data_IF_532198208171
#
_entry.id   IF_532198208171
#
_cell.length_a   1.000
_cell.length_b   1.000
_cell.length_c   1.000
_cell.angle_alpha   90.00
_cell.angle_beta   90.00
_cell.angle_gamma   90.00
#
_symmetry.space_group_name_H-M   'P 1'
#
loop_
_entity.id
_entity.type
_entity.pdbx_description
1 polymer ?
#
# COMPACT_ATOMS: atom_id res chain seq x y z
N UNK A 1 28.30 8.75 -12.06
CA UNK A 1 27.29 10.08 -12.91
C UNK A 1 26.50 10.59 -11.55
N UNK A 2 26.68 12.34 -11.66
CA UNK A 2 25.79 12.48 -10.75
C UNK A 2 24.49 12.89 -11.06
N UNK A 3 23.50 12.66 -10.23
CA UNK A 3 22.33 12.55 -10.01
C UNK A 3 21.60 13.92 -10.40
N UNK A 4 20.68 14.15 -11.09
CA UNK A 4 20.50 15.59 -11.43
C UNK A 4 19.71 16.34 -10.12
N UNK A 5 20.16 17.83 -10.13
CA UNK A 5 19.31 18.49 -9.09
C UNK A 5 17.95 19.09 -9.13
N UNK A 6 17.16 18.73 -8.25
CA UNK A 6 15.85 18.26 -8.01
C UNK A 6 15.47 19.06 -7.81
N UNK A 7 14.35 19.96 -8.24
CA UNK A 7 13.45 21.44 -7.27
C UNK A 7 12.54 20.85 -6.34
N UNK A 8 12.18 21.47 -5.02
CA UNK A 8 11.31 21.24 -4.65
C UNK A 8 10.18 20.95 -4.93
N UNK A 9 9.26 19.48 -4.73
CA UNK A 9 7.96 19.09 -4.92
C UNK A 9 7.85 18.20 -6.03
N UNK A 10 9.20 18.16 -6.77
CA UNK A 10 8.72 16.52 -7.40
C UNK A 10 9.07 15.43 -7.54
N UNK A 11 7.71 14.78 -7.68
CA UNK A 11 7.83 13.50 -7.89
C UNK A 11 8.13 12.69 -7.98
N UNK A 12 9.40 11.58 -7.87
CA UNK A 12 9.77 10.62 -8.39
C UNK A 12 9.39 9.68 -9.29
N UNK A 13 9.44 9.69 -10.59
CA UNK A 13 9.08 8.60 -11.16
C UNK A 13 10.10 7.70 -11.92
N UNK A 14 9.63 6.18 -11.33
CA UNK A 14 10.41 5.12 -11.58
C UNK A 14 9.49 4.50 -12.68
N UNK A 15 9.98 4.34 -13.81
CA UNK A 15 9.45 3.27 -14.88
C UNK A 15 10.14 1.54 -15.01
N UNK A 16 9.75 0.45 -14.65
CA UNK A 16 9.55 -0.77 -14.93
C UNK A 16 10.00 -1.40 -15.85
N UNK A 17 10.48 -1.76 -16.83
CA UNK A 17 9.93 -2.17 -18.42
C UNK A 17 9.96 -3.87 -17.84
N UNK A 18 8.25 -4.09 -18.58
CA UNK A 18 7.82 -5.33 -18.28
C UNK A 18 7.14 -6.30 -19.49
N UNK A 19 7.91 -5.69 -20.53
CA UNK A 19 7.76 -6.67 -21.92
C UNK A 19 8.38 -7.99 -21.88
N UNK A 20 7.60 -8.89 -23.02
CA UNK A 20 7.95 -9.99 -22.94
C UNK A 20 9.37 -10.75 -22.62
N UNK A 21 9.97 -10.00 -22.71
CA UNK A 21 11.59 -10.43 -22.49
C UNK A 21 12.22 -10.28 -21.27
N UNK A 22 11.46 -9.05 -20.59
CA UNK A 22 12.08 -8.49 -19.21
C UNK A 22 10.82 -9.43 -18.39
N UNK A 23 10.14 -9.65 -18.94
CA UNK A 23 9.11 -10.40 -18.10
C UNK A 23 9.76 -11.86 -17.77
N UNK A 24 10.57 -12.58 -18.82
CA UNK A 24 10.98 -13.73 -18.53
C UNK A 24 11.83 -13.90 -17.36
N UNK A 25 12.82 -12.60 -17.39
CA UNK A 25 13.58 -12.13 -16.15
C UNK A 25 13.41 -11.84 -14.72
N UNK A 26 12.42 -11.54 -14.70
CA UNK A 26 11.02 -11.26 -13.35
C UNK A 26 10.99 -9.98 -12.91
N UNK A 27 11.36 -8.92 -13.96
CA UNK A 27 10.32 -7.98 -14.48
C UNK A 27 9.69 -6.85 -13.25
N UNK A 28 8.45 -7.98 -13.80
CA UNK A 28 6.97 -7.72 -12.85
C UNK A 28 7.30 -8.02 -11.46
N UNK A 29 8.11 -9.07 -10.67
CA UNK A 29 8.87 -8.89 -9.55
C UNK A 29 9.29 -7.87 -9.16
N UNK A 30 10.11 -7.11 -9.60
CA UNK A 30 10.75 -5.94 -9.23
C UNK A 30 9.77 -5.05 -10.08
N UNK A 31 8.98 -4.83 -10.54
CA UNK A 31 8.09 -3.84 -10.47
C UNK A 31 7.35 -3.76 -8.91
N UNK A 32 6.76 -5.04 -8.62
CA UNK A 32 5.86 -4.90 -7.29
C UNK A 32 6.21 -4.65 -5.97
N UNK A 33 7.90 -5.26 -5.92
CA UNK A 33 8.91 -4.84 -5.16
C UNK A 33 9.09 -3.19 -4.71
N UNK A 34 9.49 -3.01 -6.49
CA UNK A 34 9.91 -1.27 -6.08
C UNK A 34 8.31 -0.85 -5.78
N UNK A 35 7.76 -0.74 -5.86
CA UNK A 35 6.26 -0.31 -5.65
C UNK A 35 6.22 -0.63 -4.15
N UNK A 36 5.96 -1.97 -3.85
CA UNK A 36 5.89 -1.62 -2.44
C UNK A 36 6.80 -0.98 -1.34
N UNK A 37 8.44 -1.19 -1.33
CA UNK A 37 8.85 -0.39 -0.55
C UNK A 37 9.37 1.23 -0.95
N UNK A 38 8.47 1.70 -2.09
CA UNK A 38 8.82 3.33 -2.10
C UNK A 38 8.36 4.12 -1.35
N UNK A 39 9.03 5.23 -1.02
CA UNK A 39 8.33 6.45 -0.32
C UNK A 39 7.17 6.95 -0.84
N UNK A 40 6.04 8.04 -0.55
CA UNK A 40 5.25 8.27 -0.99
C UNK A 40 4.99 9.12 -1.76
N UNK A 41 6.54 9.80 -1.68
CA UNK A 41 6.77 10.67 -3.11
C UNK A 41 7.59 10.41 -4.66
N UNK A 42 7.45 9.05 -4.21
CA UNK A 42 8.53 8.29 -5.39
C UNK A 42 6.93 7.12 -6.06
N UNK A 43 6.43 7.54 -7.72
CA UNK A 43 5.59 7.14 -8.46
C UNK A 43 6.50 6.20 -8.98
N UNK A 44 5.93 4.29 -9.11
CA UNK A 44 6.13 3.49 -9.79
C UNK A 44 5.08 3.18 -10.51
N UNK A 45 6.08 3.17 -11.94
CA UNK A 45 4.94 3.28 -13.17
C UNK A 45 5.40 1.55 -14.20
N UNK A 46 4.83 0.46 -14.82
CA UNK A 46 5.52 -0.08 -16.08
C UNK A 46 5.58 0.47 -17.29
N UNK A 47 6.55 0.04 -17.99
CA UNK A 47 6.67 0.84 -19.12
C UNK A 47 7.08 -0.55 -20.02
N UNK A 48 6.81 0.12 -21.68
CA UNK A 48 7.88 -1.19 -22.44
C UNK A 48 9.46 -1.06 -22.85
N UNK A 49 9.95 -2.04 -23.84
CA UNK A 49 11.17 -1.88 -23.93
C UNK A 49 12.31 -0.88 -24.41
N UNK A 50 11.62 0.72 -24.35
CA UNK A 50 12.34 1.72 -25.07
C UNK A 50 11.21 2.87 -24.35
N UNK A 51 10.73 3.20 -23.11
CA UNK A 51 10.26 3.74 -22.49
C UNK A 51 10.81 4.96 -22.26
N UNK A 52 10.74 6.29 -22.83
CA UNK A 52 10.96 7.56 -22.95
C UNK A 52 12.21 7.63 -21.74
N UNK A 53 13.63 8.25 -21.39
CA UNK A 53 13.85 8.36 -19.83
C UNK A 53 14.95 7.51 -19.95
N UNK A 54 15.87 8.43 -18.60
CA UNK A 54 17.37 7.78 -18.23
C UNK A 54 16.89 6.79 -18.23
N UNK A 55 17.89 5.34 -18.53
CA UNK A 55 17.74 3.58 -18.23
C UNK A 55 18.57 3.91 -16.91
N UNK A 56 18.45 3.76 -15.49
CA UNK A 56 19.39 4.01 -14.43
C UNK A 56 19.94 2.11 -14.11
N UNK A 57 19.54 1.41 -15.03
CA UNK A 57 20.22 -0.02 -15.29
C UNK A 57 19.33 -1.33 -14.95
N UNK A 58 19.77 -1.84 -15.61
CA UNK A 58 18.94 -3.77 -15.18
C UNK A 58 19.28 -4.39 -14.10
N UNK A 59 17.69 -4.24 -13.33
CA UNK A 59 17.65 -5.08 -12.28
C UNK A 59 17.53 -6.65 -12.72
N UNK A 60 18.26 -7.14 -12.22
CA UNK A 60 18.15 -8.86 -12.21
C UNK A 60 17.79 -9.57 -11.03
N UNK A 61 17.37 -8.73 -10.52
CA UNK A 61 16.99 -9.05 -8.32
C UNK A 61 16.12 -8.01 -7.86
N UNK A 62 15.49 -8.43 -6.90
CA UNK A 62 14.59 -7.59 -5.93
C UNK A 62 15.55 -6.98 -5.05
N UNK A 63 16.28 -7.67 -5.10
CA UNK A 63 17.35 -6.98 -3.58
C UNK A 63 18.55 -5.64 -4.65
N UNK A 64 19.06 -6.14 -5.60
CA UNK A 64 19.46 -5.13 -6.62
C UNK A 64 18.59 -3.97 -7.05
N UNK A 65 17.31 -3.89 -6.83
CA UNK A 65 16.36 -3.16 -7.24
C UNK A 65 16.41 -2.12 -6.47
N UNK A 66 16.13 -2.95 -4.85
CA UNK A 66 15.75 -1.84 -3.72
C UNK A 66 17.62 -1.18 -3.62
N UNK A 67 18.44 -1.63 -3.85
CA UNK A 67 19.56 -0.91 -3.70
C UNK A 67 19.66 0.40 -4.99
N UNK A 68 19.01 0.17 -6.20
CA UNK A 68 19.03 1.29 -6.86
C UNK A 68 18.33 2.44 -6.60
N UNK A 69 16.69 1.82 -5.77
CA UNK A 69 15.92 2.55 -5.12
C UNK A 69 16.62 3.67 -4.11
N UNK A 70 17.44 2.73 -3.49
CA UNK A 70 18.18 3.60 -2.33
C UNK A 70 19.37 4.85 -3.36
N UNK A 71 19.86 4.77 -4.06
CA UNK A 71 20.69 5.26 -5.02
C UNK A 71 19.75 6.72 -5.08
N UNK A 72 18.64 6.13 -5.59
CA UNK A 72 17.53 7.57 -6.26
C UNK A 72 17.21 8.35 -4.89
N UNK A 73 16.59 7.74 -4.03
CA UNK A 73 15.80 8.26 -3.06
C UNK A 73 17.29 9.10 -1.93
N UNK A 74 18.32 8.69 -2.42
CA UNK A 74 19.41 9.06 -1.41
C UNK A 74 19.55 8.44 -0.13
N UNK A 75 19.29 7.59 -0.15
CA UNK A 75 19.40 6.81 0.84
C UNK A 75 20.97 5.81 1.08
N UNK A 76 21.02 5.11 2.11
CA UNK A 76 22.64 4.57 2.26
C UNK A 76 22.47 3.31 3.58
N UNK A 77 23.25 1.90 2.99
CA UNK A 77 22.46 0.74 4.29
C UNK A 77 22.96 1.28 5.63
N UNK A 78 22.35 1.27 6.55
CA UNK A 78 22.76 1.85 7.83
C UNK A 78 22.31 3.14 7.85
N UNK A 79 21.16 3.73 7.35
CA UNK A 79 21.49 5.32 7.29
C UNK A 79 21.20 5.87 8.24
N UNK A 80 21.67 7.54 8.66
CA UNK A 80 21.64 8.10 9.64
C UNK A 80 19.83 7.75 10.04
N UNK A 81 19.05 8.10 11.47
CA UNK A 81 17.43 8.71 11.58
C UNK A 81 16.75 9.44 10.47
N UNK A 82 15.85 8.70 10.09
CA UNK A 82 14.83 9.43 8.58
C UNK A 82 15.38 9.17 6.99
N UNK A 83 16.75 8.25 6.58
CA UNK A 83 17.12 8.14 5.49
C UNK A 83 16.77 6.80 4.72
N UNK A 84 16.09 6.74 3.33
CA UNK A 84 15.94 5.74 2.79
C UNK A 84 16.88 3.94 3.20
N UNK A 85 16.33 3.44 3.92
CA UNK A 85 17.05 2.07 4.47
C UNK A 85 16.27 1.34 3.46
N UNK A 86 16.94 0.94 2.53
CA UNK A 86 16.40 -0.54 1.08
C UNK A 86 16.16 -2.08 2.16
N UNK A 87 16.78 -2.33 3.12
CA UNK A 87 16.83 -3.77 3.73
C UNK A 87 16.05 -3.46 5.15
N UNK A 88 15.37 -1.96 5.52
CA UNK A 88 14.64 -2.04 6.32
C UNK A 88 13.52 -2.50 5.53
N UNK A 89 13.14 -1.65 4.44
CA UNK A 89 12.02 -1.37 3.74
C UNK A 89 11.67 -3.15 3.39
N UNK A 90 12.54 -3.74 2.50
CA UNK A 90 12.50 -5.43 2.16
C UNK A 90 12.37 -6.35 3.30
N UNK A 91 12.97 -5.80 4.71
CA UNK A 91 12.33 -6.66 5.98
C UNK A 91 10.80 -6.11 6.50
N UNK A 92 10.57 -5.22 6.32
CA UNK A 92 8.95 -4.77 6.60
C UNK A 92 8.09 -5.45 5.55
N UNK A 93 8.74 -5.22 4.48
CA UNK A 93 7.68 -6.14 3.17
C UNK A 93 7.71 -7.84 3.28
N UNK A 94 8.60 -8.24 3.55
CA UNK A 94 8.70 -9.84 3.92
C UNK A 94 7.87 -10.15 5.67
N UNK A 95 7.87 -9.34 6.24
CA UNK A 95 6.97 -9.63 7.45
C UNK A 95 5.18 -9.10 7.10
N UNK A 96 4.95 -8.24 6.17
CA UNK A 96 3.86 -7.72 5.72
C UNK A 96 3.45 -8.83 4.56
N UNK A 97 4.26 -9.12 3.52
CA UNK A 97 3.65 -10.41 3.09
C UNK A 97 3.23 -11.64 3.43
N UNK A 98 4.35 -12.23 4.84
CA UNK A 98 3.88 -13.17 5.55
C UNK A 98 2.45 -13.19 6.19
N UNK A 99 2.47 -11.87 6.64
CA UNK A 99 1.00 -11.51 7.24
C UNK A 99 -0.32 -11.19 6.26
N UNK A 100 -0.03 -11.06 5.01
CA UNK A 100 -1.09 -11.57 4.35
C UNK A 100 -0.88 -12.85 3.69
N UNK A 101 -0.39 -14.16 3.98
CA UNK A 101 -0.61 -14.99 3.79
C UNK A 101 -1.14 -15.80 5.06
N UNK A 102 -1.04 -15.74 6.20
CA UNK A 102 -1.76 -16.11 7.21
C UNK A 102 -2.65 -15.73 7.35
N UNK A 103 -3.26 -14.38 6.64
CA UNK A 103 -4.84 -13.40 6.64
C UNK A 103 -5.55 -14.85 5.53
N UNK A 104 -4.99 -14.80 4.26
CA UNK A 104 -5.41 -15.61 3.45
C UNK A 104 -5.52 -17.00 3.72
N UNK A 105 -4.64 -17.65 4.20
CA UNK A 105 -4.13 -19.38 3.86
C UNK A 105 -4.57 -19.88 5.16
N UNK A 106 -4.27 -18.99 6.38
CA UNK A 106 -4.55 -19.84 7.55
C UNK A 106 -5.47 -19.32 8.48
N UNK A 107 -5.99 -18.48 8.15
CA UNK A 107 -7.05 -17.36 8.75
C UNK A 107 -6.76 -17.00 10.09
N UNK A 108 -5.61 -16.96 10.32
CA UNK A 108 -5.15 -16.32 11.36
C UNK A 108 -4.89 -14.90 11.93
N UNK A 109 -6.18 -13.90 11.99
CA UNK A 109 -5.61 -12.74 11.98
C UNK A 109 -5.01 -12.01 12.66
N UNK A 110 -4.84 -13.04 14.41
CA UNK A 110 -4.26 -12.52 15.57
C UNK A 110 -2.25 -12.63 15.14
N UNK A 111 -1.75 -14.08 14.49
CA UNK A 111 -0.38 -13.83 14.06
C UNK A 111 -0.15 -13.00 12.80
N UNK A 112 -1.14 -12.22 12.43
CA UNK A 112 -1.08 -11.45 11.15
C UNK A 112 -0.51 -10.11 11.58
N UNK A 113 -1.24 -9.76 12.44
CA UNK A 113 -1.46 -8.42 13.37
C UNK A 113 -0.20 -8.77 14.10
N UNK A 114 0.28 -9.20 14.67
CA UNK A 114 1.22 -9.63 15.12
C UNK A 114 2.90 -9.45 14.64
N UNK A 115 2.75 -9.62 13.10
CA UNK A 115 3.64 -9.51 12.10
C UNK A 115 3.57 -8.43 11.48
N UNK A 116 2.74 -7.70 11.61
CA UNK A 116 2.27 -6.11 11.09
C UNK A 116 3.06 -5.06 11.90
N UNK A 117 2.34 -5.52 13.34
CA UNK A 117 3.20 -4.41 14.40
C UNK A 117 4.97 -4.78 14.26
N UNK A 118 4.97 -5.71 14.83
CA UNK A 118 6.82 -5.80 14.09
C UNK A 118 7.35 -4.98 12.85
N UNK A 119 6.69 -5.09 11.45
CA UNK A 119 6.95 -4.77 10.60
C UNK A 119 7.11 -3.08 10.54
N UNK A 120 6.10 -2.69 11.08
CA UNK A 120 5.30 -1.15 11.66
C UNK A 120 6.56 -0.52 12.68
N UNK A 121 7.35 -1.70 13.52
CA UNK A 121 8.54 -1.14 14.13
C UNK A 121 9.66 -0.67 13.82
N UNK A 122 9.72 -1.18 12.41
CA UNK A 122 11.13 -1.73 11.57
C UNK A 122 10.90 0.01 11.24
N UNK A 123 9.63 0.43 11.58
CA UNK A 123 10.08 2.20 11.11
C UNK A 123 10.58 2.70 9.59
N UNK A 124 10.08 1.44 8.54
CA UNK A 124 10.24 1.57 6.85
C UNK A 124 9.80 3.08 6.18
N UNK A 125 10.81 3.54 5.98
CA UNK A 125 10.80 5.00 5.36
C UNK A 125 9.90 4.46 3.95
N UNK A 126 9.50 3.59 2.81
CA UNK A 126 8.45 3.00 2.16
C UNK A 126 7.62 1.79 2.31
N UNK A 127 6.42 1.85 1.47
CA UNK A 127 5.30 1.05 2.31
C UNK A 127 4.40 1.12 3.62
N UNK A 128 4.85 1.86 4.50
CA UNK A 128 3.90 2.00 5.81
C UNK A 128 2.89 2.14 5.67
N UNK A 129 2.42 2.63 4.67
CA UNK A 129 0.60 3.09 4.56
C UNK A 129 0.02 1.72 4.42
N UNK A 130 0.54 0.79 3.42
CA UNK A 130 0.24 -0.95 3.23
C UNK A 130 0.37 -1.32 4.21
N UNK A 131 1.44 -1.37 5.32
CA UNK A 131 1.54 -2.22 6.34
C UNK A 131 0.06 -1.84 7.54
N UNK A 132 -0.30 -0.44 7.65
CA UNK A 132 -1.41 0.04 8.51
C UNK A 132 -2.51 -0.70 7.49
N UNK A 133 -2.70 -0.27 6.52
CA UNK A 133 -3.94 -1.35 5.79
C UNK A 133 -4.09 -2.67 5.75
N UNK A 134 -2.97 -3.04 5.68
CA UNK A 134 -2.81 -5.01 6.02
C UNK A 134 -2.82 -5.19 7.36
N UNK A 135 -2.69 -4.21 8.73
CA UNK A 135 -3.18 -4.49 10.33
C UNK A 135 -4.33 -3.75 10.23
N UNK A 136 -4.91 -3.11 9.75
CA UNK A 136 -6.34 -2.57 9.54
C UNK A 136 -7.10 -4.05 9.65
N UNK A 137 -7.22 -4.41 8.33
CA UNK A 137 -8.09 -5.60 7.98
C UNK A 137 -7.67 -6.56 9.33
N UNK A 138 -6.58 -7.24 9.49
CA UNK A 138 -6.39 -7.82 10.47
C UNK A 138 -7.09 -7.46 11.78
N UNK A 139 -7.06 -6.54 11.98
CA UNK A 139 -7.55 -5.84 13.49
C UNK A 139 -9.82 -5.72 13.38
N UNK A 140 -10.06 -5.41 11.86
CA UNK A 140 -10.98 -5.65 11.82
C UNK A 140 -11.57 -6.96 12.00
N UNK A 141 -10.89 -8.19 11.08
CA UNK A 141 -11.40 -9.36 11.26
C UNK A 141 -11.24 -10.11 12.91
N UNK A 142 -10.37 -9.47 13.81
CA UNK A 142 -10.74 -9.84 14.89
C UNK A 142 -11.94 -8.78 15.81
N UNK A 143 -12.84 -7.66 15.08
CA UNK A 143 -13.55 -7.20 15.88
C UNK A 143 -12.69 -6.06 16.35
N UNK A 144 -11.83 -5.64 16.26
CA UNK A 144 -10.87 -4.73 16.99
C UNK A 144 -11.06 -3.56 16.18
N UNK A 145 -12.33 -2.58 16.17
CA UNK A 145 -12.72 -2.11 15.42
C UNK A 145 -12.09 -0.52 15.39
N UNK A 146 -11.99 -0.19 16.70
CA UNK A 146 -11.22 1.17 17.07
C UNK A 146 -9.51 1.21 16.69
N UNK A 147 -9.08 0.49 16.38
CA UNK A 147 -7.12 -0.25 16.33
C UNK A 147 -7.17 -0.09 14.71
N UNK A 148 -8.31 -0.93 13.90
CA UNK A 148 -8.20 -0.91 12.52
C UNK A 148 -8.50 0.94 11.87
N UNK A 149 -9.26 1.73 12.77
CA UNK A 149 -9.68 2.72 12.40
C UNK A 149 -8.34 4.19 12.76
N UNK A 150 -7.69 3.42 13.63
CA UNK A 150 -6.45 4.26 13.47
C UNK A 150 -5.44 3.48 12.89
N UNK A 151 -5.25 2.34 12.73
CA UNK A 151 -4.56 2.05 11.41
C UNK A 151 -4.93 2.86 9.85
N UNK A 152 -6.09 3.13 9.56
CA UNK A 152 -6.72 3.72 8.46
C UNK A 152 -6.31 4.76 8.69
N UNK A 153 -6.27 6.12 9.49
CA UNK A 153 -5.74 7.49 9.68
C UNK A 153 -4.64 7.50 9.96
N UNK A 154 -3.65 6.71 10.19
CA UNK A 154 -2.07 6.37 9.80
C UNK A 154 -1.43 6.28 8.71
N UNK A 155 -1.92 5.48 8.13
CA UNK A 155 -2.10 5.35 6.22
C UNK A 155 -2.71 6.39 5.80
N UNK A 156 -3.90 7.00 5.75
CA UNK A 156 -4.18 8.28 5.10
C UNK A 156 -3.28 9.26 5.49
N UNK A 157 -2.60 9.97 6.63
CA UNK A 157 -1.46 10.43 7.05
C UNK A 157 -0.34 10.54 6.00
N UNK A 158 -0.10 9.05 5.71
CA UNK A 158 0.98 9.09 4.95
C UNK A 158 1.02 9.27 3.29
N UNK A 159 -0.62 8.55 3.22
CA UNK A 159 -0.48 8.76 1.67
C UNK A 159 -2.30 9.36 1.79
N UNK A 160 -2.45 10.15 1.76
CA UNK A 160 -4.27 11.05 1.78
C UNK A 160 -4.45 10.85 0.60
N UNK A 161 -4.24 9.88 -0.41
CA UNK A 161 -4.35 9.33 -2.12
C UNK A 161 -4.61 7.68 -2.30
N UNK A 162 -4.15 7.16 -0.51
CA UNK A 162 -4.35 5.93 -0.42
C UNK A 162 -5.72 5.33 -0.74
N UNK A 163 -6.87 5.24 -1.64
CA UNK A 163 -7.77 4.77 -1.74
C UNK A 163 -8.75 3.64 -1.08
N UNK A 164 -7.15 2.46 -0.73
CA UNK A 164 -7.67 1.29 -0.53
C UNK A 164 -7.60 1.36 1.92
N UNK A 165 -7.11 2.82 1.74
CA UNK A 165 -7.55 3.64 3.53
C UNK A 165 -8.92 3.56 3.68
N UNK A 166 -9.28 4.42 2.78
CA UNK A 166 -10.73 4.63 2.62
C UNK A 166 -11.78 3.60 2.76
N UNK A 167 -11.33 2.55 1.78
CA UNK A 167 -12.12 1.15 1.86
C UNK A 167 -12.14 0.58 3.25
N UNK A 168 -11.07 0.44 3.90
CA UNK A 168 -10.72 -0.07 5.12
C UNK A 168 -11.93 0.65 6.06
N UNK A 169 -11.14 1.79 5.94
CA UNK A 169 -12.15 3.12 7.14
C UNK A 169 -13.39 2.90 6.98
N UNK A 170 -13.92 2.37 6.06
CA UNK A 170 -15.96 2.55 5.34
C UNK A 170 -16.12 1.19 5.98
N UNK A 171 -15.05 -0.18 6.09
CA UNK A 171 -14.97 -1.82 6.06
C UNK A 171 -15.74 -1.18 7.73
N UNK A 172 -14.79 -0.28 8.70
CA UNK A 172 -14.73 0.17 9.93
C UNK A 172 -16.06 0.50 10.46
N UNK A 173 -16.41 1.47 9.49
CA UNK A 173 -17.43 2.28 10.25
C UNK A 173 -18.55 1.43 10.17
N UNK A 174 -18.83 0.38 9.13
CA UNK A 174 -20.05 -0.47 8.34
C UNK A 174 -19.81 -1.45 9.79
N UNK A 175 -18.80 -1.93 10.43
CA UNK A 175 -18.68 -2.75 11.57
C UNK A 175 -19.30 -2.04 12.82
N UNK A 176 -19.08 -0.59 12.94
CA UNK A 176 -19.77 0.41 13.63
C UNK A 176 -20.87 0.30 13.88
N UNK A 177 -21.97 0.01 12.69
CA UNK A 177 -23.34 0.73 12.71
C UNK A 177 -23.65 1.94 11.86
N UNK A 178 -22.06 2.76 11.47
CA UNK A 178 -21.74 3.98 10.83
C UNK A 178 -21.91 4.61 9.96
N UNK A 179 -23.28 4.25 9.17
CA UNK A 179 -23.76 4.07 7.94
C UNK A 179 -23.46 4.93 6.95
N UNK A 180 -23.80 6.57 7.63
CA UNK A 180 -23.12 7.86 6.93
C UNK A 180 -22.09 7.56 6.54
N UNK A 181 -21.10 7.57 7.48
CA UNK A 181 -19.71 7.37 7.58
C UNK A 181 -19.24 6.85 7.12
N UNK A 182 -19.52 5.59 6.63
CA UNK A 182 -19.13 4.40 5.52
C UNK A 182 -19.41 5.01 4.18
N UNK A 183 -20.59 5.37 4.13
CA UNK A 183 -21.02 5.96 3.07
C UNK A 183 -19.65 7.05 2.48
N UNK A 184 -19.68 8.08 3.00
CA UNK A 184 -18.71 8.98 2.93
C UNK A 184 -17.23 8.39 2.40
N UNK A 185 -17.01 7.54 2.97
CA UNK A 185 -15.64 6.75 3.30
C UNK A 185 -15.36 5.97 1.98
N UNK A 186 -16.48 5.12 1.53
CA UNK A 186 -16.48 5.11 0.33
C UNK A 186 -15.99 5.44 -1.06
N UNK A 187 -17.38 6.97 -0.65
CA UNK A 187 -17.17 7.99 -1.88
C UNK A 187 -15.77 8.85 -1.77
N UNK A 188 -14.95 8.98 -0.84
CA UNK A 188 -13.82 8.97 -1.04
C UNK A 188 -13.20 8.23 -1.63
N UNK A 189 -12.80 7.29 -2.00
CA UNK A 189 -12.37 5.96 -2.27
C UNK A 189 -12.84 5.99 -3.53
N UNK A 190 -13.16 6.04 -3.96
CA UNK A 190 -14.46 6.63 -5.16
C UNK A 190 -13.84 8.00 -6.42
N UNK A 191 -13.73 8.87 -5.44
CA UNK A 191 -13.08 10.13 -5.62
C UNK A 191 -11.71 9.89 -5.94
N UNK A 192 -11.05 9.34 -5.69
CA UNK A 192 -9.77 9.30 -5.74
C UNK A 192 -9.62 7.78 -6.75
N UNK A 193 -9.98 6.65 -6.58
CA UNK A 193 -9.67 5.68 -8.15
C UNK A 193 -11.50 5.42 -8.34
N UNK A 194 -11.55 5.84 -9.55
CA UNK A 194 -12.88 5.45 -9.84
C UNK A 194 -13.16 4.34 -10.50
N UNK A 195 -12.20 3.59 -10.42
CA UNK A 195 -12.18 2.35 -11.04
C UNK A 195 -12.09 1.18 -10.30
N UNK A 196 -12.27 1.36 -8.84
CA UNK A 196 -12.81 0.45 -7.87
C UNK A 196 -14.75 0.09 -7.95
N UNK A 197 -14.65 1.18 -8.91
CA UNK A 197 -16.54 1.08 -8.83
C UNK A 197 -16.99 -0.33 -9.67
N UNK A 198 -15.96 -1.01 -10.44
CA UNK A 198 -16.00 -2.17 -11.51
C UNK A 198 -15.68 -3.11 -10.66
N UNK A 199 -15.38 -3.05 -9.16
CA UNK A 199 -14.50 -4.51 -8.32
C UNK A 199 -15.57 -4.83 -8.09
N UNK A 200 -16.07 -6.54 -8.14
CA UNK A 200 -16.53 -7.21 -7.21
C UNK A 200 -16.98 -7.09 -5.71
N UNK A 201 -16.05 -6.88 -5.42
CA UNK A 201 -15.81 -7.07 -3.75
C UNK A 201 -16.04 -5.53 -3.33
N UNK A 202 -16.18 -4.67 -4.41
CA UNK A 202 -16.41 -3.45 -3.98
C UNK A 202 -18.50 -3.02 -4.14
N UNK A 203 -18.78 -4.02 -5.09
CA UNK A 203 -19.93 -3.66 -5.69
C UNK A 203 -20.67 -4.51 -4.03
N UNK A 204 -19.82 -5.51 -3.45
CA UNK A 204 -21.04 -6.59 -2.72
C UNK A 204 -20.70 -5.14 -1.42
N UNK A 205 -19.71 -4.38 -0.95
CA UNK A 205 -19.56 -3.40 0.13
C UNK A 205 -20.66 -2.65 -0.32
N UNK A 206 -21.06 -1.78 -1.32
CA UNK A 206 -22.00 -0.63 -1.73
C UNK A 206 -23.27 -1.29 -1.45
N UNK A 207 -23.38 -2.76 -2.05
CA UNK A 207 -25.02 -3.33 -1.70
C UNK A 207 -25.21 -3.59 -0.53
N UNK A 208 -24.50 -3.99 0.78
CA UNK A 208 -24.38 -4.37 2.18
C UNK A 208 -24.58 -2.53 2.78
N UNK A 209 -23.91 -1.87 2.46
CA UNK A 209 -24.07 -0.69 2.50
C UNK A 209 -25.59 0.05 2.41
N UNK A 210 -26.13 -0.49 1.55
CA UNK A 210 -27.64 0.16 0.80
C UNK A 210 -28.51 -0.65 1.74
N UNK A 211 -28.45 -1.70 1.62
CA UNK A 211 -29.52 -2.66 2.26
C UNK A 211 -29.79 -2.18 4.10
N UNK A 212 -28.68 -1.75 4.70
CA UNK A 212 -28.36 -1.23 5.81
C UNK A 212 -29.27 0.01 6.18
N UNK A 213 -28.79 1.07 5.11
CA UNK A 213 -29.69 2.42 5.07
C UNK A 213 -31.23 2.04 5.20
N UNK A 214 -31.57 1.20 4.26
CA UNK A 214 -32.72 1.40 3.87
C UNK A 214 -33.56 0.04 4.84
N UNK A 215 -32.58 -0.27 5.57
CA UNK A 215 -33.56 -0.95 7.23
C UNK A 215 -33.35 -0.01 8.46
N UNK A 216 -32.79 0.72 7.95
CA UNK A 216 -33.27 1.86 9.29
C UNK A 216 -34.08 2.92 8.66
N UNK A 217 -34.41 3.03 7.27
CA UNK A 217 -34.94 4.18 7.00
C UNK A 217 -36.73 3.31 7.17
N UNK A 218 -36.91 1.88 7.09
CA UNK A 218 -37.48 1.06 7.50
C UNK A 218 -38.19 1.04 8.63
N UNK A 219 -37.33 1.28 9.68
CA UNK A 219 -37.45 0.95 11.18
C UNK A 219 -37.94 2.20 11.86
N UNK A 220 -38.10 3.61 11.09
CA UNK A 220 -38.28 4.66 11.77
C UNK A 220 -39.75 4.98 11.27
#
# INVERSE_FOLDING_TARGET
MAAPRRGPGEKIEIRVCVNRSCNRMGSREILGTISDISPPEVTVKSCGCLGRGTMVGHCGTTARAAEVLAQICGGKRGGSEGGFDPWKNMEALTLRKKAEAELLERGNPADAEALLSQAVDLKPSGGLHLIYKSRSVARLTQGNIVGALEDTNEALKIDPTFAQAYICQGDAFMAMGEWTKAENAYSEALLIDPSIRRSKSFKERVTKLQEKIAAVHNSN
#
